data_IF_632455634491
#
_entry.id   IF_632455634491
#
_cell.length_a   1.000
_cell.length_b   1.000
_cell.length_c   1.000
_cell.angle_alpha   90.00
_cell.angle_beta   90.00
_cell.angle_gamma   90.00
#
_symmetry.space_group_name_H-M   'P 1'
#
loop_
_entity.id
_entity.type
_entity.pdbx_description
1 polymer ?
#
# COMPACT_ATOMS: atom_id res chain seq x y z
N UNK A 1 12.41 -15.83 16.39
CA UNK A 1 12.90 -16.09 15.77
C UNK A 1 13.98 -14.67 15.44
N UNK A 2 15.11 -14.96 15.31
CA UNK A 2 15.74 -13.73 14.96
C UNK A 2 15.70 -13.01 13.71
N UNK A 3 15.72 -11.87 13.90
CA UNK A 3 15.42 -10.21 12.71
C UNK A 3 15.78 -10.45 11.94
N UNK A 4 14.88 -10.41 10.43
CA UNK A 4 16.00 -10.19 9.29
C UNK A 4 16.26 -9.09 8.69
N UNK A 5 17.46 -8.74 7.54
CA UNK A 5 17.50 -7.32 7.29
C UNK A 5 15.99 -7.07 6.95
N UNK A 6 16.31 -5.34 7.24
CA UNK A 6 14.49 -4.80 7.32
C UNK A 6 14.80 -3.35 6.47
N UNK A 7 14.56 -3.78 4.86
CA UNK A 7 14.04 -2.74 3.94
C UNK A 7 12.39 -2.18 3.96
N UNK A 8 13.21 -0.72 3.48
CA UNK A 8 11.84 0.33 3.16
C UNK A 8 12.49 1.22 2.29
N UNK A 9 11.36 1.47 1.55
CA UNK A 9 11.86 2.70 0.44
C UNK A 9 11.20 4.10 1.08
N UNK A 10 11.24 5.03 0.22
CA UNK A 10 10.25 6.36 0.48
C UNK A 10 10.73 6.65 -1.09
N UNK A 11 10.24 8.10 -0.50
CA UNK A 11 9.86 9.36 -1.77
C UNK A 11 11.27 10.11 -1.39
N UNK A 12 12.35 9.95 -0.72
CA UNK A 12 13.33 10.98 -0.21
C UNK A 12 14.76 10.15 -0.09
N UNK A 13 15.72 11.04 -0.73
CA UNK A 13 17.32 10.66 -0.78
C UNK A 13 17.88 10.49 0.88
N UNK A 14 16.92 10.45 2.08
CA UNK A 14 17.09 10.41 3.06
C UNK A 14 16.03 8.74 3.88
N UNK A 15 16.85 7.75 4.69
CA UNK A 15 15.53 7.09 5.20
C UNK A 15 14.27 7.35 5.99
N UNK A 16 14.16 8.47 6.45
CA UNK A 16 13.34 8.60 7.01
C UNK A 16 12.04 8.09 7.87
N UNK A 17 12.47 6.82 8.36
CA UNK A 17 12.17 5.61 9.58
C UNK A 17 10.96 6.85 10.71
N UNK A 18 11.43 7.96 11.14
CA UNK A 18 10.60 8.79 12.07
C UNK A 18 9.51 9.02 11.27
N UNK A 19 9.09 9.14 9.72
CA UNK A 19 8.32 9.68 9.18
C UNK A 19 6.91 8.80 9.23
N UNK A 20 6.03 8.93 10.86
CA UNK A 20 5.13 8.12 11.02
C UNK A 20 3.91 8.86 10.40
N UNK A 21 3.10 7.77 9.86
CA UNK A 21 1.86 8.79 9.39
C UNK A 21 0.85 7.86 10.34
N UNK A 22 -0.19 8.64 10.78
CA UNK A 22 -1.69 7.72 11.11
C UNK A 22 -2.08 6.61 11.00
N UNK A 23 -1.93 6.07 9.56
CA UNK A 23 -2.53 4.45 8.93
C UNK A 23 -1.16 4.04 9.24
N UNK A 24 -0.23 4.36 9.97
CA UNK A 24 1.61 2.82 10.26
C UNK A 24 0.89 3.05 11.79
N UNK A 25 0.63 3.99 13.02
CA UNK A 25 0.10 3.46 13.92
C UNK A 25 -0.94 4.22 14.77
N UNK A 26 -2.17 3.47 15.13
CA UNK A 26 -3.09 4.49 15.70
C UNK A 26 -2.05 4.87 17.26
N UNK A 27 -2.67 6.27 17.18
CA UNK A 27 -2.25 7.15 18.39
C UNK A 27 -3.56 7.50 19.27
N UNK A 28 -3.79 7.09 19.94
CA UNK A 28 -5.12 7.41 21.41
C UNK A 28 -4.24 8.39 22.60
N UNK A 29 -4.88 9.15 22.42
CA UNK A 29 -4.42 10.38 23.42
C UNK A 29 -2.78 10.42 23.80
N UNK A 30 -2.85 10.61 22.54
CA UNK A 30 -0.89 11.02 22.14
C UNK A 30 -0.11 10.02 22.41
N UNK A 31 -0.41 8.64 22.81
CA UNK A 31 0.14 7.55 22.74
C UNK A 31 -0.15 6.59 21.97
N UNK A 32 0.99 5.71 21.67
CA UNK A 32 1.38 4.32 20.99
C UNK A 32 1.46 3.05 21.21
N UNK A 33 0.71 1.99 21.06
CA UNK A 33 0.74 0.76 21.83
C UNK A 33 1.80 -0.40 21.06
N UNK A 34 2.46 -0.87 21.45
CA UNK A 34 2.84 -2.35 21.33
C UNK A 34 1.68 -3.37 20.28
N UNK A 35 1.83 -3.77 19.32
CA UNK A 35 0.96 -4.77 18.89
C UNK A 35 -0.73 -4.28 18.06
N UNK A 36 -0.59 -2.85 18.05
CA UNK A 36 -1.50 -1.98 17.46
C UNK A 36 -0.66 -1.34 15.59
N UNK A 37 0.05 -1.75 15.33
CA UNK A 37 1.01 -1.47 14.07
C UNK A 37 2.35 -1.19 14.19
N UNK A 38 3.15 0.16 13.31
CA UNK A 38 4.31 0.10 13.29
C UNK A 38 4.94 0.76 11.87
N UNK A 39 6.26 1.07 11.92
CA UNK A 39 6.85 1.55 10.55
C UNK A 39 6.90 0.06 9.87
N UNK A 40 6.38 0.25 9.02
CA UNK A 40 6.27 -1.28 7.54
C UNK A 40 8.06 -1.30 7.21
N UNK A 41 8.39 -2.46 6.91
CA UNK A 41 9.60 -2.65 6.80
C UNK A 41 9.14 -3.92 5.47
N UNK A 42 10.39 -4.74 4.76
CA UNK A 42 10.20 -5.86 4.43
C UNK A 42 11.84 -6.55 4.63
N UNK A 43 11.67 -7.85 4.48
CA UNK A 43 12.99 -8.63 4.43
C UNK A 43 13.82 -8.82 2.97
N UNK A 44 12.99 -7.98 2.24
CA UNK A 44 13.74 -7.78 1.04
C UNK A 44 13.68 -6.80 0.23
N UNK A 45 14.19 -5.72 -0.53
CA UNK A 45 14.03 -5.20 -1.63
C UNK A 45 13.25 -5.59 -2.37
N UNK A 46 12.34 -4.46 -2.49
CA UNK A 46 10.88 -4.84 -3.45
C UNK A 46 11.76 -4.44 -5.28
N UNK A 47 11.45 -5.31 -5.81
CA UNK A 47 11.56 -5.27 -7.23
C UNK A 47 11.28 -4.10 -7.98
N UNK A 48 10.00 -3.24 -7.45
CA UNK A 48 9.90 -2.10 -8.14
C UNK A 48 10.56 -0.91 -7.02
N UNK A 49 11.51 -0.90 -5.84
CA UNK A 49 12.11 0.24 -5.58
C UNK A 49 12.95 0.68 -5.75
N UNK A 50 13.00 2.10 -5.97
CA UNK A 50 13.95 2.61 -6.70
C UNK A 50 15.44 2.63 -5.64
N UNK A 51 16.49 2.04 -6.29
CA UNK A 51 17.73 2.17 -5.26
C UNK A 51 18.42 3.24 -4.48
N UNK A 52 17.93 4.55 -5.24
CA UNK A 52 18.30 5.89 -4.64
C UNK A 52 17.39 6.07 -3.35
N UNK A 53 16.54 5.64 -3.42
CA UNK A 53 14.87 5.87 -2.32
C UNK A 53 14.43 4.77 -1.25
N UNK A 54 16.19 3.95 -1.07
CA UNK A 54 15.61 1.97 -0.93
C UNK A 54 16.33 2.52 -0.05
N UNK A 55 16.37 1.86 1.54
CA UNK A 55 17.30 1.68 2.32
C UNK A 55 16.94 0.27 3.19
N UNK A 56 18.28 0.34 4.20
CA UNK A 56 17.89 -1.21 4.47
C UNK A 56 18.71 -1.35 5.87
N UNK A 57 17.99 -1.38 6.94
CA UNK A 57 18.45 -1.68 8.34
C UNK A 57 18.97 -3.45 8.51
N UNK A 58 20.15 -3.01 8.75
CA UNK A 58 20.93 -4.60 8.74
C UNK A 58 20.42 -5.32 9.80
N UNK A 59 20.20 -6.74 9.61
CA UNK A 59 19.75 -7.40 10.90
C UNK A 59 20.97 -7.29 12.40
N UNK A 60 21.90 -6.87 12.22
CA UNK A 60 22.76 -6.81 12.66
C UNK A 60 22.70 -5.77 13.46
N UNK A 61 21.87 -4.53 13.00
CA UNK A 61 22.34 -3.04 13.99
C UNK A 61 21.03 -3.18 14.72
N UNK A 62 21.48 -2.96 16.35
CA UNK A 62 20.34 -3.10 17.40
C UNK A 62 19.12 -1.79 16.40
N UNK A 63 18.24 -2.20 16.82
CA UNK A 63 16.77 -1.30 17.16
C UNK A 63 16.87 -0.12 17.82
N UNK A 64 17.33 -0.58 19.37
CA UNK A 64 17.42 0.33 20.45
C UNK A 64 16.27 -0.59 21.71
N UNK A 65 16.46 0.27 22.54
CA UNK A 65 15.14 -0.74 23.58
C UNK A 65 13.92 -0.08 23.56
N UNK A 66 13.43 0.91 22.75
CA UNK A 66 12.19 1.67 22.48
C UNK A 66 11.21 0.76 21.52
N UNK A 67 12.25 0.09 20.16
CA UNK A 67 11.52 -0.13 19.33
C UNK A 67 11.78 -2.08 19.37
N UNK A 68 10.69 -2.48 18.51
CA UNK A 68 10.74 -3.93 18.55
C UNK A 68 10.50 -4.39 17.25
N UNK A 69 11.26 -5.38 16.12
CA UNK A 69 10.50 -5.76 15.13
C UNK A 69 9.57 -7.13 14.87
N UNK A 70 8.43 -7.32 14.76
CA UNK A 70 7.42 -7.90 14.65
C UNK A 70 7.32 -8.70 13.10
N UNK A 71 7.18 -9.73 13.16
CA UNK A 71 6.99 -10.31 11.40
C UNK A 71 5.34 -10.21 11.59
N UNK A 72 4.89 -9.51 11.19
CA UNK A 72 3.50 -9.68 11.00
C UNK A 72 2.64 -10.10 9.98
N UNK A 73 3.21 -10.56 8.44
CA UNK A 73 2.79 -11.51 7.45
C UNK A 73 3.74 -11.79 6.63
N UNK A 74 3.92 -12.86 6.19
CA UNK A 74 5.11 -13.24 5.33
C UNK A 74 6.50 -12.49 4.91
N UNK A 75 6.42 -11.62 4.46
CA UNK A 75 8.31 -10.92 4.27
C UNK A 75 8.10 -9.88 4.64
N UNK A 76 6.84 -9.48 5.71
CA UNK A 76 6.73 -7.78 5.96
C UNK A 76 6.59 -8.04 7.17
N UNK A 77 7.18 -6.81 7.78
CA UNK A 77 7.76 -6.97 9.63
C UNK A 77 7.57 -5.48 9.62
N UNK A 78 6.99 -5.19 11.01
CA UNK A 78 6.40 -3.78 11.14
C UNK A 78 7.88 -3.98 12.84
N UNK A 79 8.73 -2.38 12.50
CA UNK A 79 9.54 -1.86 13.58
C UNK A 79 8.10 -0.76 14.57
N UNK A 80 7.80 -1.56 15.84
CA UNK A 80 6.35 -1.43 16.37
C UNK A 80 7.24 -0.78 17.83
N UNK A 81 6.89 0.14 18.57
CA UNK A 81 6.95 0.66 20.10
C UNK A 81 7.21 -1.02 20.61
N UNK A 82 8.33 -1.11 21.68
CA UNK A 82 8.59 -2.42 22.55
C UNK A 82 7.75 -1.93 23.57
N UNK A 83 7.65 -0.82 24.08
CA UNK A 83 5.92 -0.76 25.42
C UNK A 83 5.28 0.72 25.01
N UNK A 84 4.44 0.82 25.64
CA UNK A 84 3.75 1.78 25.24
C UNK A 84 4.04 3.10 25.59
N UNK A 85 4.27 3.81 25.15
CA UNK A 85 5.26 5.43 24.71
C UNK A 85 4.55 6.33 24.27
N UNK A 86 4.70 7.88 24.30
CA UNK A 86 3.93 9.15 23.10
C UNK A 86 4.77 8.77 22.23
N UNK A 87 3.35 9.38 20.73
CA UNK A 87 4.16 9.58 19.99
C UNK A 87 5.47 9.97 19.25
N UNK A 88 5.89 10.83 20.07
CA UNK A 88 7.16 11.72 19.36
C UNK A 88 8.18 10.89 19.96
N UNK A 89 8.09 10.09 21.42
CA UNK A 89 9.22 9.07 21.91
C UNK A 89 9.22 8.17 21.17
N UNK A 90 8.41 7.64 20.10
CA UNK A 90 8.12 6.64 19.40
C UNK A 90 9.37 7.24 17.55
N UNK A 91 8.46 8.54 17.40
CA UNK A 91 9.33 9.04 16.25
C UNK A 91 10.80 9.46 16.54
N UNK A 92 11.20 9.72 18.08
CA UNK A 92 12.41 9.83 18.24
C UNK A 92 13.21 8.61 17.89
N UNK A 93 12.89 7.19 18.84
CA UNK A 93 13.42 6.30 18.52
C UNK A 93 13.58 5.66 17.10
N UNK A 94 12.66 6.09 16.44
CA UNK A 94 12.57 5.75 14.57
C UNK A 94 13.64 6.61 14.05
N UNK A 95 14.23 8.01 14.74
CA UNK A 95 14.84 8.70 14.11
C UNK A 95 15.97 8.69 13.79
N UNK A 96 16.50 7.22 14.98
CA UNK A 96 17.80 6.77 15.44
C UNK A 96 18.22 6.11 14.20
N UNK A 97 17.24 5.34 13.97
CA UNK A 97 17.68 4.16 12.70
C UNK A 97 17.96 5.21 11.46
N UNK A 98 17.61 6.49 10.97
CA UNK A 98 17.83 6.54 9.99
C UNK A 98 19.75 7.11 9.74
N UNK A 99 20.46 6.80 10.73
CA UNK A 99 21.57 7.16 11.20
C UNK A 99 22.35 5.33 10.50
N UNK A 100 22.04 4.73 10.54
CA UNK A 100 22.29 2.83 10.42
C UNK A 100 21.70 2.63 9.35
N UNK A 101 20.56 3.13 8.96
CA UNK A 101 19.69 2.49 7.86
C UNK A 101 20.75 2.85 6.37
N UNK A 102 21.48 1.41 5.32
CA UNK A 102 22.04 2.15 4.23
C UNK A 102 21.41 2.02 3.00
N UNK A 103 21.66 2.85 2.07
CA UNK A 103 21.03 2.72 0.60
C UNK A 103 21.32 1.27 -0.19
N UNK A 104 20.55 0.74 -0.97
CA UNK A 104 19.93 -0.17 -1.35
C UNK A 104 20.63 -0.56 -3.45
N UNK A 105 21.17 0.75 -3.22
CA UNK A 105 21.75 0.57 -4.73
C UNK A 105 22.92 -0.27 -5.44
N UNK A 106 21.88 -1.41 -5.76
CA UNK A 106 21.74 -2.68 -6.20
C UNK A 106 21.39 -3.99 -6.60
N UNK A 107 20.57 -4.06 -8.03
CA UNK A 107 19.85 -4.67 -8.72
C UNK A 107 18.53 -4.99 -8.44
N UNK A 108 17.35 -4.78 -9.38
CA UNK A 108 16.18 -5.16 -9.03
C UNK A 108 15.02 -6.48 -10.16
N UNK A 109 14.43 -6.64 -10.28
CA UNK A 109 13.32 -7.70 -11.23
C UNK A 109 12.20 -6.04 -11.48
N UNK A 110 11.29 -6.62 -12.31
CA UNK A 110 10.08 -6.01 -12.68
C UNK A 110 8.45 -6.45 -12.62
N UNK A 111 7.51 -5.77 -12.27
CA UNK A 111 6.25 -6.19 -12.20
C UNK A 111 5.56 -6.62 -13.77
N UNK A 112 5.02 -7.60 -14.01
CA UNK A 112 4.57 -7.82 -15.31
C UNK A 112 3.30 -6.67 -15.34
N UNK A 113 3.59 -6.06 -16.71
CA UNK A 113 2.05 -5.34 -17.34
C UNK A 113 0.82 -5.47 -17.50
N UNK A 114 0.78 -7.06 -17.54
CA UNK A 114 -0.99 -7.74 -17.64
C UNK A 114 -0.69 -8.94 -16.77
N UNK A 115 -1.99 -9.57 -16.40
CA UNK A 115 -2.09 -10.54 -15.65
C UNK A 115 -2.12 -11.63 -16.83
N UNK A 116 -1.76 -12.84 -16.38
CA UNK A 116 -2.19 -14.00 -16.88
C UNK A 116 -2.79 -15.08 -16.22
N UNK A 117 -3.67 -14.50 -15.02
CA UNK A 117 -4.20 -15.18 -13.92
C UNK A 117 -5.87 -15.55 -15.00
N UNK A 118 -6.26 -17.05 -14.30
CA UNK A 118 -7.51 -17.41 -14.99
C UNK A 118 -8.75 -16.53 -14.56
N UNK A 119 -9.22 -16.22 -13.06
CA UNK A 119 -9.84 -15.84 -12.83
C UNK A 119 -10.26 -14.11 -13.92
N UNK A 120 -11.07 -13.75 -14.16
CA UNK A 120 -11.21 -12.78 -15.06
C UNK A 120 -11.60 -11.42 -14.13
N UNK A 121 -12.12 -11.72 -12.70
CA UNK A 121 -12.30 -10.46 -11.85
C UNK A 121 -10.68 -10.19 -11.29
N UNK A 122 -9.95 -10.93 -11.01
CA UNK A 122 -9.10 -11.16 -10.40
C UNK A 122 -8.05 -10.15 -11.72
N UNK A 123 -7.91 -10.65 -12.97
CA UNK A 123 -7.10 -9.99 -14.07
C UNK A 123 -7.44 -8.33 -14.40
N UNK A 124 -8.66 -8.13 -14.15
CA UNK A 124 -9.34 -6.48 -14.24
C UNK A 124 -8.53 -5.80 -12.81
N UNK A 125 -8.35 -6.18 -11.91
CA UNK A 125 -7.87 -5.49 -10.65
C UNK A 125 -7.00 -5.47 -10.86
N UNK A 126 -5.99 -6.65 -11.21
CA UNK A 126 -4.58 -6.75 -11.26
C UNK A 126 -3.87 -5.88 -12.54
N UNK A 127 -4.78 -5.69 -13.50
CA UNK A 127 -4.33 -4.63 -14.63
C UNK A 127 -4.49 -3.46 -14.17
N UNK A 128 -5.78 -2.61 -13.29
CA UNK A 128 -5.68 -1.99 -12.98
C UNK A 128 -4.67 -0.82 -11.73
N UNK A 129 -4.10 -2.19 -10.91
CA UNK A 129 -3.12 -2.06 -10.16
C UNK A 129 -1.64 -1.77 -10.76
N UNK A 130 -1.03 -2.43 -11.87
CA UNK A 130 -0.25 -2.96 -12.30
C UNK A 130 -0.27 -1.43 -13.48
N UNK A 131 -1.41 -0.51 -13.83
CA UNK A 131 -1.32 0.62 -14.66
C UNK A 131 -0.91 2.09 -13.65
N UNK A 132 -1.26 1.89 -12.59
CA UNK A 132 -1.31 2.51 -11.33
C UNK A 132 0.40 2.71 -10.73
N UNK A 133 0.92 1.66 -11.25
CA UNK A 133 2.44 1.16 -10.36
C UNK A 133 3.05 1.83 -12.02
N UNK A 134 2.62 1.27 -13.05
CA UNK A 134 4.01 1.62 -14.24
C UNK A 134 3.70 3.01 -14.56
N UNK A 135 2.74 3.13 -14.63
CA UNK A 135 2.87 4.75 -14.71
C UNK A 135 2.62 5.99 -13.72
N UNK A 136 2.49 5.30 -13.02
CA UNK A 136 2.63 6.19 -11.55
C UNK A 136 1.84 7.50 -11.31
N UNK A 137 0.14 6.76 -11.51
CA UNK A 137 -0.59 7.59 -11.35
C UNK A 137 -0.74 8.19 -10.49
N UNK A 138 -1.41 9.36 -10.35
CA UNK A 138 -1.15 10.52 -8.92
C UNK A 138 -2.50 9.49 -8.22
N UNK A 139 -2.09 9.03 -7.03
CA UNK A 139 -3.21 8.90 -6.00
C UNK A 139 -2.86 9.61 -4.52
N UNK A 140 -4.12 10.30 -4.02
CA UNK A 140 -3.97 11.29 -3.11
C UNK A 140 -2.98 10.82 -1.99
N UNK A 141 -2.19 11.61 -1.19
CA UNK A 141 -1.58 11.17 -0.21
C UNK A 141 -0.32 9.75 -0.01
N UNK A 142 -0.35 9.31 -1.63
CA UNK A 142 0.29 7.97 -1.43
C UNK A 142 2.25 8.62 -2.12
N UNK A 143 2.86 7.74 -1.12
CA UNK A 143 3.93 7.81 -1.36
C UNK A 143 4.54 6.42 -2.53
N UNK A 144 6.36 6.40 -2.32
CA UNK A 144 6.81 5.41 -3.28
C UNK A 144 6.31 3.97 -2.48
N UNK A 145 6.31 4.39 -1.26
CA UNK A 145 6.12 2.69 -0.83
C UNK A 145 4.32 2.13 -0.76
N UNK A 146 3.82 3.56 -1.49
CA UNK A 146 1.85 3.42 -1.48
C UNK A 146 1.69 2.48 -2.73
N UNK A 147 2.84 2.70 -3.74
CA UNK A 147 2.86 2.34 -5.05
C UNK A 147 3.26 0.60 -5.31
N UNK A 148 4.60 0.68 -4.40
CA UNK A 148 5.16 -0.49 -4.60
C UNK A 148 4.34 -1.48 -3.70
N UNK A 149 3.68 -1.39 -1.94
CA UNK A 149 2.59 -2.21 -1.66
C UNK A 149 1.53 -2.42 -2.61
N UNK A 150 1.04 -1.41 -3.46
CA UNK A 150 0.31 -1.85 -4.65
C UNK A 150 1.01 -2.93 -5.53
N UNK A 151 2.05 -3.14 -5.86
CA UNK A 151 2.94 -3.85 -6.75
C UNK A 151 2.44 -5.27 -6.09
N UNK A 152 3.23 -5.06 -4.78
CA UNK A 152 3.05 -6.64 -4.08
C UNK A 152 1.96 -6.88 -3.91
N UNK A 153 0.61 -6.31 -3.62
CA UNK A 153 -0.98 -6.65 -3.46
C UNK A 153 -1.33 -7.53 -4.77
N UNK A 154 -0.59 -6.92 -6.20
CA UNK A 154 -0.84 -7.04 -7.33
C UNK A 154 -0.57 -8.79 -7.47
N UNK A 155 0.92 -8.81 -7.26
CA UNK A 155 1.76 -10.09 -7.13
C UNK A 155 0.84 -10.91 -6.66
N UNK A 156 0.65 -10.91 -5.59
CA UNK A 156 -0.35 -11.68 -4.33
C UNK A 156 -1.67 -11.88 -4.90
N UNK A 157 -2.19 -11.22 -6.01
CA UNK A 157 -3.80 -11.61 -6.25
C UNK A 157 -3.00 -12.46 -7.30
N UNK A 158 -2.19 -12.31 -8.43
CA UNK A 158 -1.50 -13.03 -9.60
C UNK A 158 -1.15 -14.35 -9.15
N UNK A 159 -0.32 -14.38 -7.97
CA UNK A 159 -0.40 -15.93 -7.86
C UNK A 159 -1.07 -16.66 -6.64
N UNK A 160 -2.44 -15.98 -6.94
CA UNK A 160 -3.56 -16.39 -5.43
C UNK A 160 -3.23 -16.64 -4.13
N UNK A 161 -2.35 -15.91 -3.69
CA UNK A 161 -1.72 -16.05 -1.96
C UNK A 161 -2.54 -15.06 -1.81
N UNK A 162 -3.12 -14.20 -1.84
CA UNK A 162 -3.94 -12.95 -1.73
C UNK A 162 -5.84 -13.07 -2.25
N UNK A 163 -6.44 -13.94 -1.83
CA UNK A 163 -8.00 -14.20 -2.79
C UNK A 163 -8.58 -12.82 -3.01
N UNK A 164 -9.28 -12.41 -3.90
CA UNK A 164 -10.19 -11.25 -3.88
C UNK A 164 -10.91 -10.46 -3.25
N UNK A 165 -11.04 -11.93 -2.44
CA UNK A 165 -13.17 -11.55 -1.78
C UNK A 165 -12.00 -11.17 -0.40
N UNK A 166 -10.99 -11.01 0.27
CA UNK A 166 -10.62 -10.39 0.90
C UNK A 166 -10.22 -8.81 0.69
N UNK A 167 -10.18 -8.27 -0.21
CA UNK A 167 -10.35 -7.32 -1.20
C UNK A 167 -11.66 -6.17 -1.28
N UNK A 168 -12.56 -6.66 -1.30
CA UNK A 168 -14.23 -6.57 -1.96
C UNK A 168 -14.25 -6.13 -0.34
N UNK A 169 -15.50 -5.17 -0.39
CA UNK A 169 -15.90 -4.54 0.61
C UNK A 169 -16.86 -5.16 1.30
N UNK A 170 -17.45 -5.17 2.43
CA UNK A 170 -18.31 -6.02 3.13
C UNK A 170 -19.06 -5.15 4.23
N UNK A 171 -20.79 -4.82 3.83
CA UNK A 171 -21.62 -4.57 4.88
C UNK A 171 -21.39 -4.96 6.32
N UNK A 172 -21.08 -4.29 7.31
CA UNK A 172 -21.23 -3.50 8.84
C UNK A 172 -20.09 -4.43 9.34
N UNK A 173 -18.53 -3.86 9.18
CA UNK A 173 -17.37 -3.88 9.21
C UNK A 173 -17.45 -3.51 10.36
N UNK A 174 -16.46 -3.05 11.96
CA UNK A 174 -15.61 -1.80 12.40
C UNK A 174 -13.70 -2.19 12.00
N UNK A 175 -13.48 -1.08 11.47
CA UNK A 175 -13.54 0.18 11.32
C UNK A 175 -12.86 0.34 9.98
N UNK A 176 -13.28 1.18 9.06
CA UNK A 176 -15.08 1.99 8.62
C UNK A 176 -15.21 1.63 7.27
N UNK A 177 -16.10 0.92 6.85
CA UNK A 177 -16.91 0.15 7.78
C UNK A 177 -17.12 -1.12 6.87
N UNK A 178 -16.43 -1.68 5.94
CA UNK A 178 -16.47 -2.73 5.32
C UNK A 178 -15.03 -2.68 5.01
N UNK A 179 -14.47 -1.87 4.69
CA UNK A 179 -12.81 -2.40 3.94
C UNK A 179 -11.51 -3.08 4.71
N UNK A 180 -10.88 -3.94 4.38
CA UNK A 180 -9.46 -4.32 5.01
C UNK A 180 -8.71 -3.08 5.06
N UNK A 181 -7.32 -3.09 5.41
CA UNK A 181 -6.51 -2.02 4.66
C UNK A 181 -5.98 -2.68 3.50
N UNK A 182 -5.55 -3.58 3.08
CA UNK A 182 -5.21 -4.21 1.53
C UNK A 182 -6.47 -3.60 0.65
N UNK A 183 -7.94 -3.73 0.83
CA UNK A 183 -9.17 -3.17 0.20
C UNK A 183 -9.14 -1.66 -0.02
N UNK A 184 -9.01 -0.93 0.95
CA UNK A 184 -9.17 0.36 0.74
C UNK A 184 -7.55 0.69 -0.23
N UNK A 185 -6.55 0.23 0.06
CA UNK A 185 -5.54 0.33 -1.33
C UNK A 185 -5.99 0.04 -2.50
N UNK A 186 -6.11 -1.18 -3.12
CA UNK A 186 -6.87 -1.57 -3.93
C UNK A 186 -8.11 -0.85 -4.22
N UNK A 187 -8.93 0.01 -3.78
CA UNK A 187 -9.87 0.73 -4.17
C UNK A 187 -9.62 1.88 -4.74
N UNK A 188 -8.09 2.39 -3.90
CA UNK A 188 -8.23 3.50 -3.91
C UNK A 188 -6.91 4.13 -5.55
N UNK A 189 -6.66 2.71 -5.90
CA UNK A 189 -5.45 2.26 -7.13
C UNK A 189 -6.48 2.30 -8.04
N UNK A 190 -7.45 1.40 -7.42
CA UNK A 190 -8.66 1.01 -8.73
C UNK A 190 -9.12 2.47 -9.51
N UNK A 191 -9.93 3.07 -8.29
CA UNK A 191 -10.09 4.42 -9.00
C UNK A 191 -9.66 5.24 -9.57
N UNK A 192 -8.17 5.69 -8.71
CA UNK A 192 -7.41 6.52 -10.08
C UNK A 192 -7.02 5.99 -11.18
N UNK A 193 -6.85 4.76 -11.37
CA UNK A 193 -6.69 4.01 -13.10
C UNK A 193 -8.15 4.01 -13.64
N UNK A 194 -9.10 4.03 -13.36
CA UNK A 194 -10.14 4.45 -14.00
C UNK A 194 -10.44 6.07 -14.48
N UNK A 195 -10.08 6.60 -13.40
CA UNK A 195 -9.91 8.17 -13.76
C UNK A 195 -8.97 8.48 -15.32
N UNK A 196 -7.62 7.96 -14.82
CA UNK A 196 -6.93 8.64 -15.34
C UNK A 196 -7.02 7.37 -17.19
N UNK A 197 -7.96 6.87 -17.08
CA UNK A 197 -8.48 5.52 -18.43
C UNK A 197 -9.45 7.16 -19.12
N UNK A 198 -10.34 7.45 -18.39
CA UNK A 198 -11.18 8.16 -19.01
C UNK A 198 -11.22 9.50 -19.22
N UNK A 199 -9.88 9.79 -19.01
CA UNK A 199 -9.00 11.13 -19.23
C UNK A 199 -8.20 11.00 -20.64
N UNK A 200 -7.71 9.42 -21.20
CA UNK A 200 -6.83 9.17 -22.36
C UNK A 200 -7.84 8.49 -23.09
N UNK A 201 -9.07 8.17 -22.86
CA UNK A 201 -10.05 7.43 -24.07
C UNK A 201 -10.80 9.18 -24.66
N UNK A 202 -11.59 10.05 -23.35
CA UNK A 202 -12.16 11.36 -23.92
C UNK A 202 -12.18 11.69 -25.38
N UNK A 203 -13.71 11.63 -26.03
CA UNK A 203 -13.37 12.17 -27.39
C UNK A 203 -13.26 11.05 -28.78
N UNK A 204 -13.41 9.68 -28.00
CA UNK A 204 -13.42 8.95 -28.71
C UNK A 204 -14.46 7.86 -28.20
N UNK A 205 -15.90 7.86 -29.05
CA UNK A 205 -17.32 7.49 -28.50
C UNK A 205 -16.85 5.57 -28.34
N UNK A 206 -16.26 4.97 -29.25
CA UNK A 206 -16.55 3.14 -29.17
C UNK A 206 -15.29 3.00 -27.76
N UNK A 207 -13.87 4.40 -27.85
CA UNK A 207 -13.22 3.48 -26.78
C UNK A 207 -13.75 4.05 -25.10
N UNK A 208 -14.63 5.28 -25.04
CA UNK A 208 -15.18 5.81 -23.84
C UNK A 208 -16.37 4.31 -23.30
N UNK A 209 -17.28 3.74 -24.60
CA UNK A 209 -18.10 2.65 -24.41
C UNK A 209 -17.16 1.59 -23.61
N UNK A 210 -15.79 1.18 -24.29
CA UNK A 210 -15.03 -0.20 -23.32
C UNK A 210 -14.74 0.46 -22.21
N UNK A 211 -14.19 1.57 -22.12
CA UNK A 211 -13.59 1.76 -20.82
C UNK A 211 -14.81 2.03 -19.85
N UNK A 212 -16.05 2.82 -20.34
CA UNK A 212 -17.27 2.77 -19.66
C UNK A 212 -17.09 1.14 -18.68
N UNK A 213 -17.73 -0.07 -19.94
CA UNK A 213 -17.81 -0.91 -19.48
C UNK A 213 -17.10 -2.13 -18.22
N UNK A 214 -15.84 -1.46 -18.43
CA UNK A 214 -14.45 -2.02 -17.68
C UNK A 214 -14.71 -1.34 -16.18
N UNK A 215 -14.74 -0.15 -16.45
CA UNK A 215 -15.13 0.58 -15.09
C UNK A 215 -16.63 0.23 -13.72
N UNK A 216 -17.34 -0.09 -14.96
CA UNK A 216 -18.69 -0.59 -14.49
C UNK A 216 -18.45 -1.80 -13.27
N UNK A 217 -17.59 -2.78 -14.51
CA UNK A 217 -17.25 -4.07 -13.92
C UNK A 217 -16.26 -4.41 -12.72
N UNK A 218 -15.38 -2.87 -12.57
CA UNK A 218 -14.55 -2.91 -11.60
C UNK A 218 -15.30 -2.74 -10.61
N UNK A 219 -16.29 -1.52 -10.21
CA UNK A 219 -17.01 -1.24 -9.60
C UNK A 219 -17.72 -2.16 -8.94
N UNK A 220 -18.37 -2.97 -10.02
CA UNK A 220 -19.04 -4.04 -9.12
C UNK A 220 -18.17 -5.23 -8.14
N UNK A 221 -17.00 -5.45 -9.01
CA UNK A 221 -16.34 -6.23 -8.57
C UNK A 221 -15.84 -6.16 -7.06
N UNK A 222 -15.47 -4.72 -6.68
CA UNK A 222 -14.94 -4.23 -5.48
C UNK A 222 -16.22 -3.37 -4.70
N UNK A 223 -17.79 -3.39 -5.09
CA UNK A 223 -18.46 -2.75 -4.64
C UNK A 223 -18.79 -1.55 -4.38
N UNK A 224 -17.91 -1.23 -4.89
CA UNK A 224 -17.35 0.82 -5.11
C UNK A 224 -18.54 1.58 -5.01
N UNK A 225 -19.62 1.32 -5.21
CA UNK A 225 -21.03 2.04 -5.28
C UNK A 225 -22.02 1.65 -4.58
N UNK A 226 -21.99 0.78 -4.04
CA UNK A 226 -22.91 -0.01 -2.44
C UNK A 226 -23.11 1.44 -1.56
N UNK A 227 -24.44 1.65 -1.26
CA UNK A 227 -24.64 2.67 0.20
C UNK A 227 -23.76 2.12 1.60
N UNK A 228 -22.67 3.31 1.89
CA UNK A 228 -22.00 3.11 3.01
C UNK A 228 -20.43 2.76 2.68
N UNK A 229 -20.33 2.71 1.12
CA UNK A 229 -19.02 2.28 0.46
C UNK A 229 -18.37 4.07 0.77
N UNK A 230 -17.20 4.15 1.20
CA UNK A 230 -16.66 5.65 1.10
C UNK A 230 -16.05 6.25 0.15
N UNK A 231 -16.09 5.23 -1.55
CA UNK A 231 -16.13 5.42 -2.51
C UNK A 231 -16.70 5.96 -3.26
N UNK A 232 -18.35 5.88 -2.17
CA UNK A 232 -19.37 6.32 -3.01
C UNK A 232 -19.27 8.02 -3.39
N UNK A 233 -19.10 8.62 -2.18
CA UNK A 233 -19.22 10.02 -1.43
C UNK A 233 -18.40 10.79 -2.26
N UNK A 234 -17.15 10.65 -3.21
CA UNK A 234 -16.54 11.29 -3.98
C UNK A 234 -17.30 11.58 -5.21
N UNK A 235 -17.91 10.37 -5.79
CA UNK A 235 -18.58 10.71 -7.12
C UNK A 235 -19.73 11.44 -7.38
N UNK A 236 -20.45 12.62 -5.69
CA UNK A 236 -21.57 13.20 -6.04
C UNK A 236 -21.07 14.62 -5.99
N UNK A 237 -20.05 14.36 -5.70
CA UNK A 237 -19.58 16.27 -5.77
C UNK A 237 -19.42 16.83 -6.89
N UNK A 238 -19.27 16.14 -8.31
CA UNK A 238 -18.96 16.80 -9.57
C UNK A 238 -20.32 17.19 -10.45
N UNK A 239 -21.66 16.97 -9.94
CA UNK A 239 -23.11 17.31 -10.47
C UNK A 239 -23.82 18.37 -9.93
N UNK A 240 -22.74 19.72 -9.26
CA UNK A 240 -23.82 20.95 -9.20
C UNK A 240 -22.79 22.32 -10.72
#
# INVERSE_FOLDING_TARGET
MSRPDLFRAGNTTSARFDNVRPQDIPVVNGMVKPGTGGMSTFTMKQSVWADNKTWVVKKSSSLGNNLTAKNDHGDHWLIAPSSQMTIETYKSALSSLNRIAIPTASSHAVLAKQSAHMDRATRFVFNALASVVHDRLPVASWDENDYAYVAELAKELEDGTLPLSQLVWKEGGVAGEGWSREGVFVASAVSASMEATSLRVAGNDDDEADAANDHAYLREVLKLEQPGNLFVAANQTSAE
#
